data_IF_558567942665
#
_entry.id   IF_558567942665
#
_cell.length_a   1.000
_cell.length_b   1.000
_cell.length_c   1.000
_cell.angle_alpha   90.00
_cell.angle_beta   90.00
_cell.angle_gamma   90.00
#
_symmetry.space_group_name_H-M   'P 1'
#
loop_
_entity.id
_entity.type
_entity.pdbx_description
1 polymer ?
#
# COMPACT_ATOMS: atom_id res chain seq x y z
N UNK A 1 -15.23 19.88 13.37
CA UNK A 1 -15.99 18.34 12.60
C UNK A 1 -14.00 17.76 13.04
N UNK A 2 -14.60 16.23 12.59
CA UNK A 2 -13.30 15.41 13.02
C UNK A 2 -12.80 15.32 11.48
N UNK A 3 -11.60 15.36 11.57
CA UNK A 3 -10.07 15.25 10.47
C UNK A 3 -10.78 13.92 9.49
N UNK A 4 -11.23 13.69 8.26
CA UNK A 4 -11.30 12.88 7.44
C UNK A 4 -10.38 11.73 7.81
N UNK A 5 -9.47 11.28 8.32
CA UNK A 5 -8.54 10.28 8.70
C UNK A 5 -9.08 9.58 10.09
N UNK A 6 -10.04 10.46 10.79
CA UNK A 6 -10.53 9.82 11.96
C UNK A 6 -11.72 9.31 11.75
N UNK A 7 -12.25 10.03 10.69
CA UNK A 7 -13.43 8.94 10.36
C UNK A 7 -13.41 7.83 9.55
N UNK A 8 -12.29 7.77 8.54
CA UNK A 8 -11.50 6.59 7.96
C UNK A 8 -11.26 5.43 9.01
N UNK A 9 -10.73 6.20 10.22
CA UNK A 9 -9.97 4.84 10.84
C UNK A 9 -10.92 4.35 11.59
N UNK A 10 -11.90 5.21 12.73
CA UNK A 10 -13.37 4.86 12.85
C UNK A 10 -14.11 4.24 12.03
N UNK A 11 -14.61 4.26 10.95
CA UNK A 11 -15.01 3.26 10.15
C UNK A 11 -14.63 2.00 10.11
N UNK A 12 -13.37 1.53 9.66
CA UNK A 12 -12.56 0.46 9.45
C UNK A 12 -12.48 0.16 10.71
N UNK A 13 -12.00 0.33 11.67
CA UNK A 13 -12.45 -0.14 13.70
C UNK A 13 -13.90 -0.96 13.73
N UNK A 14 -14.62 -0.28 13.41
CA UNK A 14 -16.05 -0.89 12.95
C UNK A 14 -16.62 -1.43 12.06
N UNK A 15 -15.25 -2.29 11.43
CA UNK A 15 -15.61 -3.39 10.53
C UNK A 15 -16.20 -2.80 9.41
N UNK A 16 -16.67 -1.48 9.00
CA UNK A 16 -17.47 -1.29 7.87
C UNK A 16 -16.19 -0.33 6.61
N UNK A 17 -16.15 -1.73 5.23
CA UNK A 17 -15.71 -0.97 4.79
C UNK A 17 -15.51 0.69 3.70
N UNK A 18 -14.61 1.33 3.22
CA UNK A 18 -14.57 2.27 3.15
C UNK A 18 -14.17 2.32 1.01
N UNK A 19 -14.08 3.57 0.56
CA UNK A 19 -13.79 3.90 -0.23
C UNK A 19 -13.45 5.23 -0.16
N UNK A 20 -12.03 5.70 -0.53
CA UNK A 20 -11.43 7.37 -0.68
C UNK A 20 -10.62 7.21 -2.11
N UNK A 21 -10.68 8.76 -2.86
CA UNK A 21 -9.40 9.19 -4.12
C UNK A 21 -7.98 9.31 -3.44
N UNK A 22 -7.17 7.89 -3.91
CA UNK A 22 -5.99 8.20 -4.13
C UNK A 22 -5.00 9.83 -4.04
N UNK A 23 -4.47 9.87 -3.42
CA UNK A 23 -3.35 11.17 -3.59
C UNK A 23 -2.26 10.57 -3.72
N UNK A 24 -1.56 11.13 -4.47
CA UNK A 24 -0.03 11.33 -5.20
C UNK A 24 0.57 9.81 -5.69
N UNK A 25 1.84 9.95 -5.92
CA UNK A 25 2.57 8.96 -6.72
C UNK A 25 3.41 7.58 -6.35
N UNK A 26 2.95 7.54 -4.85
CA UNK A 26 3.95 6.69 -4.10
C UNK A 26 3.57 4.95 -4.67
N UNK A 27 2.45 5.22 -4.83
CA UNK A 27 1.89 3.15 -5.25
C UNK A 27 1.95 3.34 -6.73
N UNK A 28 2.29 4.32 -7.65
CA UNK A 28 2.52 4.51 -8.48
C UNK A 28 3.58 3.07 -9.30
N UNK A 29 2.73 2.15 -10.30
CA UNK A 29 2.02 1.86 -10.94
C UNK A 29 1.13 1.33 -10.63
N UNK A 30 0.82 0.55 -9.37
CA UNK A 30 -0.20 0.17 -8.79
C UNK A 30 -1.54 0.76 -8.52
N UNK A 31 -1.55 2.07 -8.00
CA UNK A 31 -2.56 2.43 -7.61
C UNK A 31 -2.16 4.04 -8.04
N UNK A 32 -2.92 4.70 -9.24
CA UNK A 32 -2.69 5.90 -9.96
C UNK A 32 -3.14 7.16 -9.03
N UNK A 33 -2.72 8.44 -9.07
CA UNK A 33 -3.30 9.66 -8.59
C UNK A 33 -5.16 9.84 -9.10
N UNK A 34 -5.63 10.20 -8.29
CA UNK A 34 -6.98 10.07 -8.55
C UNK A 34 -8.00 8.98 -8.52
N UNK A 35 -7.29 7.40 -8.61
CA UNK A 35 -8.09 6.57 -8.19
C UNK A 35 -8.82 6.33 -6.93
N UNK A 36 -10.17 5.89 -7.54
CA UNK A 36 -10.69 5.06 -6.17
C UNK A 36 -10.47 3.98 -6.11
N UNK A 37 -10.11 4.13 -4.68
CA UNK A 37 -9.74 3.06 -3.90
C UNK A 37 -10.59 1.90 -2.95
N UNK A 38 -10.92 1.34 -2.83
CA UNK A 38 -11.36 0.25 -1.84
C UNK A 38 -10.88 -0.68 -0.74
N UNK A 39 -11.36 -0.29 0.17
CA UNK A 39 -10.52 -0.73 1.65
C UNK A 39 -11.36 -1.73 1.97
N UNK A 40 -11.42 -3.20 2.77
CA UNK A 40 -11.93 -3.41 3.47
C UNK A 40 -11.04 -3.55 4.59
N UNK A 41 -11.52 -3.65 6.08
CA UNK A 41 -11.16 -4.10 7.21
C UNK A 41 -10.49 -5.44 7.27
N UNK A 42 -9.06 -4.92 8.06
CA UNK A 42 -8.63 -6.58 8.09
C UNK A 42 -8.76 -7.22 9.14
N UNK A 43 -9.66 -8.16 9.01
CA UNK A 43 -9.67 -8.73 9.82
C UNK A 43 -9.28 -10.17 10.48
N UNK A 44 -9.32 -10.46 11.49
CA UNK A 44 -8.81 -11.56 12.25
C UNK A 44 -8.22 -12.53 11.43
N UNK A 45 -6.99 -12.43 11.10
CA UNK A 45 -6.98 -13.88 10.27
C UNK A 45 -5.63 -12.92 9.20
N UNK A 46 -4.08 -13.72 8.87
CA UNK A 46 -3.55 -13.52 8.50
C UNK A 46 -3.40 -12.05 7.58
N UNK A 47 -2.43 -11.48 7.28
CA UNK A 47 -2.26 -10.06 6.37
C UNK A 47 -1.02 -11.06 5.22
N UNK A 48 -2.10 -10.98 4.10
CA UNK A 48 -1.19 -11.87 3.29
C UNK A 48 -0.28 -11.07 2.43
N UNK A 49 1.21 -12.14 2.52
CA UNK A 49 2.38 -11.35 1.97
C UNK A 49 2.04 -10.51 0.15
N UNK A 50 2.66 -9.47 0.38
CA UNK A 50 2.67 -8.66 -0.90
C UNK A 50 0.95 -8.02 -0.59
N UNK A 51 0.40 -7.81 0.67
CA UNK A 51 -0.73 -7.07 0.21
C UNK A 51 -0.09 -5.26 0.15
N UNK A 52 -1.34 -4.70 -0.44
CA UNK A 52 -1.25 -3.12 0.02
C UNK A 52 -2.49 -2.94 0.75
N UNK A 53 -1.38 -2.27 1.94
CA UNK A 53 -2.49 -1.62 3.78
C UNK A 53 -2.43 -0.30 3.82
N UNK A 54 -3.37 -0.06 4.18
CA UNK A 54 -3.98 1.46 4.81
C UNK A 54 -3.37 1.14 6.05
N UNK A 55 -2.32 2.00 6.93
CA UNK A 55 -2.28 1.98 8.14
C UNK A 55 -1.49 3.53 8.57
N UNK A 56 -2.03 3.97 9.15
CA UNK A 56 -1.66 5.04 10.29
C UNK A 56 -0.17 5.14 10.99
N UNK A 57 0.70 6.35 10.39
CA UNK A 57 1.97 6.61 11.01
C UNK A 57 2.40 8.38 11.21
N UNK A 58 2.53 8.56 11.86
CA UNK A 58 2.40 9.95 12.81
C UNK A 58 1.44 10.81 12.56
N UNK A 59 0.16 10.46 12.80
CA UNK A 59 -1.27 11.27 12.42
C UNK A 59 -1.26 11.44 11.36
N UNK A 60 -0.60 10.55 10.27
CA UNK A 60 -1.17 10.48 8.90
C UNK A 60 -1.46 9.34 8.43
N UNK A 61 -2.41 9.13 7.21
CA UNK A 61 -3.00 7.67 6.66
C UNK A 61 -2.04 7.63 5.56
N UNK A 62 -1.63 6.39 5.40
CA UNK A 62 -0.89 5.96 4.61
C UNK A 62 -1.01 4.48 3.30
N UNK A 63 -1.01 4.36 2.10
CA UNK A 63 -1.46 3.17 1.64
C UNK A 63 0.03 3.23 0.80
N UNK A 64 0.57 1.06 1.36
CA UNK A 64 1.90 0.87 0.93
C UNK A 64 1.41 -0.58 0.54
N UNK A 65 2.53 -1.22 0.02
CA UNK A 65 2.98 -2.41 -0.14
C UNK A 65 3.84 -3.31 1.55
N UNK A 66 2.56 -4.11 1.77
CA UNK A 66 3.46 -4.67 2.79
C UNK A 66 4.53 -5.98 1.93
N UNK A 67 5.58 -5.76 2.55
CA UNK A 67 7.00 -6.46 1.69
C UNK A 67 7.12 -7.56 2.41
N UNK A 68 7.27 -7.69 3.97
CA UNK A 68 7.82 -8.58 4.51
C UNK A 68 7.04 -8.37 6.28
N UNK A 69 6.80 -9.12 7.01
CA UNK A 69 5.63 -9.62 8.05
C UNK A 69 6.77 -10.56 9.00
N UNK A 70 7.53 -9.52 9.63
CA UNK A 70 7.84 -10.22 10.97
C UNK A 70 6.91 -10.83 12.34
N UNK A 71 6.35 -11.51 12.28
CA UNK A 71 5.48 -12.56 13.16
C UNK A 71 6.31 -12.23 14.60
N UNK A 72 7.87 -12.20 14.79
CA UNK A 72 8.45 -12.76 16.35
C UNK A 72 8.22 -10.94 16.91
N UNK A 73 8.00 -9.99 15.97
CA UNK A 73 8.06 -8.34 16.76
C UNK A 73 6.82 -7.84 16.10
N UNK A 74 5.82 -8.54 15.80
CA UNK A 74 4.42 -7.89 15.20
C UNK A 74 4.82 -6.68 14.20
N UNK A 75 5.49 -6.92 13.63
CA UNK A 75 5.96 -5.58 12.14
C UNK A 75 6.11 -5.72 11.43
N UNK A 76 5.32 -4.96 10.37
CA UNK A 76 5.13 -5.49 8.55
C UNK A 76 6.07 -4.15 8.18
N UNK A 77 6.86 -4.85 7.29
CA UNK A 77 7.81 -3.56 6.28
C UNK A 77 7.03 -3.11 5.54
N UNK A 78 7.15 -2.04 4.88
CA UNK A 78 5.92 -1.17 4.06
C UNK A 78 6.61 -0.40 3.18
N UNK A 79 6.27 -0.27 2.12
CA UNK A 79 7.24 0.51 1.21
C UNK A 79 6.06 1.23 0.22
N UNK A 80 6.16 2.08 -0.79
CA UNK A 80 5.52 2.72 -1.65
C UNK A 80 5.91 1.96 -3.39
N UNK A 81 5.15 1.32 -3.80
CA UNK A 81 5.11 1.18 -5.12
C UNK A 81 6.64 1.87 -6.07
N UNK A 82 6.34 3.06 -5.87
CA UNK A 82 6.83 3.68 -6.86
C UNK A 82 8.41 4.45 -6.04
N UNK A 83 8.50 4.08 -4.74
CA UNK A 83 9.84 4.32 -4.08
C UNK A 83 11.08 3.53 -4.42
N UNK A 84 12.42 3.97 -5.22
CA UNK A 84 13.61 3.47 -5.70
C UNK A 84 14.46 3.07 -4.14
N UNK A 85 14.29 4.27 -3.70
CA UNK A 85 14.93 3.30 -2.20
C UNK A 85 13.88 3.80 -1.14
N UNK A 86 13.95 3.32 -0.02
CA UNK A 86 13.40 3.04 1.74
C UNK A 86 12.31 2.43 1.64
N UNK A 87 11.37 2.74 2.45
CA UNK A 87 10.68 1.64 3.38
C UNK A 87 10.94 2.11 4.93
N UNK A 88 9.75 1.36 5.62
CA UNK A 88 9.93 1.33 7.09
C UNK A 88 9.01 0.18 8.03
N UNK A 89 9.27 -0.10 8.88
CA UNK A 89 8.77 -1.10 9.99
C UNK A 89 7.41 -0.20 10.31
N UNK A 90 6.63 -0.92 10.75
CA UNK A 90 4.96 -0.69 11.30
C UNK A 90 4.47 -1.59 12.78
N UNK A 91 4.18 -1.29 13.12
CA UNK A 91 3.52 -2.00 14.23
C UNK A 91 2.29 -2.82 13.01
N UNK A 92 2.07 -3.88 13.38
CA UNK A 92 0.62 -4.63 12.84
C UNK A 92 -0.67 -4.00 13.22
N UNK A 93 -0.36 -3.30 14.44
CA UNK A 93 -1.75 -2.57 14.79
C UNK A 93 -1.98 -1.28 14.54
N UNK A 94 -0.97 -0.42 13.80
CA UNK A 94 -1.18 0.31 13.22
C UNK A 94 -1.75 0.45 11.85
N UNK A 95 -1.96 -1.10 10.87
CA UNK A 95 -2.76 -1.50 9.80
C UNK A 95 -4.52 -1.23 10.46
N UNK A 96 -5.10 -0.02 9.94
CA UNK A 96 -6.16 0.05 9.73
C UNK A 96 -7.05 -0.79 8.86
N UNK A 97 -6.95 -1.74 7.38
CA UNK A 97 -6.71 -2.45 6.75
C UNK A 97 -6.60 -2.44 5.28
N UNK A 98 -6.45 -3.37 4.40
CA UNK A 98 -6.23 -3.67 3.23
C UNK A 98 -7.08 -3.31 1.71
N UNK A 99 -6.12 -2.81 1.28
CA UNK A 99 -6.76 -2.32 -0.61
C UNK A 99 -7.44 -3.82 -0.81
N UNK A 100 -8.22 -3.92 -1.18
CA UNK A 100 -9.45 -4.44 -2.18
C UNK A 100 -9.45 -4.62 -3.41
N UNK A 101 -9.45 -3.24 -4.19
CA UNK A 101 -9.59 -2.98 -5.63
C UNK A 101 -9.17 -1.41 -5.48
N UNK A 102 -9.12 -1.23 -7.12
CA UNK A 102 -8.86 0.07 -7.21
C UNK A 102 -10.13 0.50 -8.59
N UNK A 103 -10.83 1.40 -8.85
CA UNK A 103 -11.50 1.81 -10.18
C UNK A 103 -10.16 2.69 -10.78
N UNK A 104 -10.17 2.17 -12.22
CA UNK A 104 -9.17 2.70 -13.00
C UNK A 104 -10.37 2.98 -14.52
N UNK A 105 -10.70 4.22 -14.96
CA UNK A 105 -11.07 4.40 -16.00
C UNK A 105 -12.62 3.58 -16.11
N UNK A 106 -13.38 3.51 -14.86
CA UNK A 106 -14.77 2.71 -15.03
C UNK A 106 -14.52 1.45 -14.40
N UNK A 107 -13.46 0.78 -14.89
CA UNK A 107 -13.51 -0.75 -14.85
C UNK A 107 -12.84 -1.16 -13.10
N UNK A 108 -13.33 -1.83 -12.23
CA UNK A 108 -12.68 -2.25 -10.93
C UNK A 108 -11.48 -3.31 -11.10
N UNK A 109 -10.45 -3.05 -10.45
CA UNK A 109 -9.05 -3.55 -10.56
C UNK A 109 -8.89 -4.25 -9.18
N UNK A 110 -9.31 -5.66 -8.99
CA UNK A 110 -8.96 -5.92 -8.02
C UNK A 110 -7.28 -6.72 -7.81
N UNK A 111 -6.80 -5.85 -6.58
CA UNK A 111 -5.54 -5.65 -5.86
C UNK A 111 -5.12 -6.78 -5.01
N UNK A 112 -6.22 -7.34 -4.41
CA UNK A 112 -6.19 -8.49 -3.77
C UNK A 112 -5.84 -9.85 -3.74
N UNK A 113 -5.92 -10.34 -5.15
CA UNK A 113 -5.61 -11.87 -5.71
C UNK A 113 -4.26 -11.88 -5.32
N UNK A 114 -4.17 -13.29 -5.34
CA UNK A 114 -2.56 -14.26 -5.48
C UNK A 114 -1.61 -12.80 -6.75
N UNK A 115 -1.84 -13.01 -7.80
CA UNK A 115 -1.31 -12.34 -9.29
C UNK A 115 -0.95 -11.56 -8.68
N UNK A 116 -2.13 -10.21 -8.51
CA UNK A 116 -1.92 -8.70 -8.37
C UNK A 116 -0.29 -8.99 -7.46
N UNK A 117 -0.36 -9.46 -6.21
CA UNK A 117 -0.07 -9.42 -4.58
C UNK A 117 1.49 -9.50 -5.31
N UNK A 118 1.62 -10.93 -6.32
CA UNK A 118 3.06 -11.33 -6.71
C UNK A 118 3.34 -10.46 -7.95
N UNK A 119 2.80 -10.15 -8.53
CA UNK A 119 3.46 -8.69 -9.79
C UNK A 119 3.74 -7.40 -8.84
N UNK A 120 3.28 -6.88 -7.84
CA UNK A 120 3.56 -5.85 -7.08
C UNK A 120 4.92 -6.32 -6.70
N UNK A 121 5.21 -7.49 -5.97
CA UNK A 121 6.48 -7.70 -5.14
C UNK A 121 7.34 -8.30 -5.96
N UNK A 122 7.57 -8.89 -7.23
CA UNK A 122 8.24 -8.79 -8.62
C UNK A 122 9.07 -7.68 -8.41
N UNK A 123 8.23 -6.66 -9.14
CA UNK A 123 8.42 -4.72 -8.89
C UNK A 123 9.23 -4.49 -7.76
N UNK A 124 9.01 -4.97 -6.50
CA UNK A 124 9.95 -4.61 -5.69
C UNK A 124 11.33 -4.78 -5.53
N UNK A 125 10.94 -6.53 -5.68
CA UNK A 125 12.51 -6.76 -6.01
C UNK A 125 13.03 -6.69 -7.06
N UNK A 126 12.46 -5.97 -8.03
CA UNK A 126 12.96 -5.52 -9.29
C UNK A 126 13.80 -4.38 -9.59
N UNK A 127 13.79 -3.52 -8.46
CA UNK A 127 13.83 -1.85 -7.46
C UNK A 127 15.30 -1.85 -8.12
N UNK A 128 16.63 -3.53 -7.06
CA UNK A 128 17.99 -2.69 -7.86
C UNK A 128 18.28 -2.48 -9.40
N UNK A 129 17.69 -3.48 -10.21
CA UNK A 129 17.57 -3.14 -11.95
C UNK A 129 17.41 -1.19 -12.35
N UNK A 130 16.43 -1.03 -11.47
CA UNK A 130 15.91 0.48 -11.91
C UNK A 130 16.79 1.39 -11.38
N UNK A 131 17.42 1.17 -10.42
CA UNK A 131 18.50 1.98 -10.08
C UNK A 131 19.53 1.88 -10.34
N UNK A 132 20.43 0.95 -11.09
CA UNK A 132 21.62 0.68 -11.79
C UNK A 132 21.29 1.53 -13.49
N UNK A 133 19.81 0.94 -14.07
CA UNK A 133 19.25 1.66 -15.20
C UNK A 133 19.34 3.50 -15.05
N UNK A 134 18.49 3.83 -13.70
CA UNK A 134 19.05 5.51 -13.77
C UNK A 134 20.29 6.06 -13.57
N UNK A 135 21.04 5.00 -12.77
CA UNK A 135 22.60 5.54 -12.69
C UNK A 135 23.35 5.35 -13.93
N UNK A 136 23.46 4.77 -14.76
CA UNK A 136 23.83 4.73 -15.99
C UNK A 136 23.00 5.77 -17.04
N UNK A 137 21.83 6.19 -17.32
CA UNK A 137 21.01 7.16 -17.83
C UNK A 137 21.99 8.41 -17.29
N UNK A 138 22.05 8.60 -16.10
CA UNK A 138 22.57 9.64 -15.51
C UNK A 138 24.59 9.88 -15.93
N UNK A 139 24.99 8.73 -15.96
CA UNK A 139 26.45 8.86 -16.01
C UNK A 139 27.08 8.82 -17.65
N UNK A 140 25.37 9.10 -18.58
CA UNK A 140 25.70 9.15 -19.75
C UNK A 140 25.41 11.16 -20.71
N UNK A 141 24.59 11.50 -19.47
CA UNK A 141 24.57 13.27 -19.50
C UNK A 141 25.78 13.85 -18.84
#
# INVERSE_FOLDING_TARGET
>A
MPETKEIIAALLQQHTPISFVAGGPSMNPTIRDGESVFIKPLSAGVLPHGSVILYRIYGRIKVHRCTFNNKRTNRVFTVGDAAVAGGGWIPAADILGVVESVQRDGRIRRLDTRRARWAGLLRFYARPLRQMAVAVYRAFQ
#
